data_IF_419610641329
#
_entry.id   IF_419610641329
#
_cell.length_a   1.000
_cell.length_b   1.000
_cell.length_c   1.000
_cell.angle_alpha   90.00
_cell.angle_beta   90.00
_cell.angle_gamma   90.00
#
_symmetry.space_group_name_H-M   'P 1'
#
loop_
_entity.id
_entity.type
_entity.pdbx_description
1 polymer ?
#
# COMPACT_ATOMS: atom_id res chain seq x y z
N UNK A 1 -7.70 13.23 2.32
CA UNK A 1 -6.02 12.85 2.06
C UNK A 1 -5.60 11.03 1.71
N UNK A 2 -5.33 11.06 0.92
CA UNK A 2 -4.61 9.60 0.94
C UNK A 2 -3.54 9.49 1.56
N UNK A 3 -4.10 9.46 2.87
CA UNK A 3 -2.63 9.09 4.05
C UNK A 3 -1.75 7.87 3.43
N UNK A 4 -2.48 6.71 3.24
CA UNK A 4 -0.93 5.26 2.45
C UNK A 4 -0.33 5.47 0.86
N UNK A 5 -0.68 6.36 0.26
CA UNK A 5 -0.14 6.76 -0.71
C UNK A 5 1.43 7.13 -0.82
N UNK A 6 2.56 6.45 -0.21
CA UNK A 6 3.81 6.97 -0.22
C UNK A 6 4.88 6.70 -1.50
N UNK A 7 6.21 7.42 -1.12
CA UNK A 7 6.89 7.03 -2.32
C UNK A 7 7.52 5.61 -1.91
N UNK A 8 7.41 4.86 -2.48
CA UNK A 8 8.02 2.92 -1.81
C UNK A 8 9.37 2.73 -2.39
N UNK A 9 10.05 3.48 -3.20
CA UNK A 9 11.20 3.31 -4.01
C UNK A 9 11.91 3.87 -3.44
N UNK A 10 13.46 3.18 -3.32
CA UNK A 10 14.46 3.79 -2.54
C UNK A 10 14.85 3.13 -0.77
N UNK A 11 13.58 2.80 -0.17
CA UNK A 11 12.79 2.32 0.74
C UNK A 11 14.00 1.24 1.27
N UNK A 12 14.47 1.31 2.15
CA UNK A 12 15.56 0.21 3.14
C UNK A 12 14.85 -0.43 4.61
N UNK A 13 14.19 -1.63 4.56
CA UNK A 13 14.48 -2.78 3.70
C UNK A 13 13.41 -2.41 2.44
N UNK A 14 13.93 -2.82 0.82
CA UNK A 14 12.60 -2.80 0.08
C UNK A 14 11.19 -2.53 0.50
N UNK A 15 10.25 -2.02 -0.20
CA UNK A 15 8.88 -2.55 -0.17
C UNK A 15 8.32 -3.48 -0.21
N UNK A 16 7.63 -3.79 0.77
CA UNK A 16 7.27 -5.52 0.42
C UNK A 16 5.59 -5.56 0.09
N UNK A 17 5.58 -6.48 -0.52
CA UNK A 17 4.08 -6.63 -1.34
C UNK A 17 3.07 -6.51 -0.90
N UNK A 18 3.04 -6.61 0.82
CA UNK A 18 1.83 -5.89 1.19
C UNK A 18 1.75 -4.29 0.77
N UNK A 19 2.56 -3.86 1.41
CA UNK A 19 2.77 -2.41 1.20
C UNK A 19 2.86 -1.60 -0.11
N UNK A 20 2.98 -2.64 -1.24
CA UNK A 20 2.90 -2.25 -2.58
C UNK A 20 1.12 -2.54 -2.78
N UNK A 21 0.46 -3.25 -2.36
CA UNK A 21 -0.65 -3.63 -2.29
C UNK A 21 -1.91 -2.66 -1.39
N UNK A 22 -1.47 -2.28 -0.17
CA UNK A 22 -2.00 -1.29 0.77
C UNK A 22 -1.70 -0.09 -0.30
N UNK A 23 -0.83 0.32 -1.08
CA UNK A 23 -0.59 1.35 -1.30
C UNK A 23 -1.93 1.26 -2.94
N UNK A 24 -1.27 0.17 -3.97
CA UNK A 24 -2.94 0.41 -4.75
C UNK A 24 -3.88 0.16 -4.40
N UNK A 25 -4.32 -0.10 -3.32
CA UNK A 25 -5.95 -0.35 -2.65
C UNK A 25 -6.53 1.28 -1.79
N UNK A 26 -5.80 1.76 -1.50
CA UNK A 26 -5.99 2.61 -1.71
C UNK A 26 -5.72 4.34 -2.85
N UNK A 27 -5.01 3.68 -3.84
CA UNK A 27 -5.45 4.23 -5.10
C UNK A 27 -6.10 4.11 -5.30
N UNK A 28 -6.62 2.87 -5.39
CA UNK A 28 -8.27 1.91 -6.11
C UNK A 28 -9.32 3.18 -5.55
N UNK A 29 -9.39 3.09 -4.21
CA UNK A 29 -10.77 3.62 -3.56
C UNK A 29 -10.68 5.30 -3.86
N UNK A 30 -9.97 5.65 -3.97
CA UNK A 30 -9.17 7.57 -4.22
C UNK A 30 -9.98 7.48 -5.43
N UNK A 31 -9.70 6.77 -6.47
CA UNK A 31 -9.69 7.18 -8.05
C UNK A 31 -11.52 6.31 -8.51
N UNK A 32 -11.42 5.22 -7.99
CA UNK A 32 -13.35 5.00 -7.67
C UNK A 32 -14.53 5.56 -6.90
N UNK A 33 -13.82 6.21 -5.72
CA UNK A 33 -15.06 6.63 -4.63
C UNK A 33 -15.05 5.87 -3.86
N UNK A 34 -14.96 4.26 -3.88
CA UNK A 34 -15.80 3.64 -3.89
C UNK A 34 -14.47 3.29 -2.08
N UNK A 35 -15.13 3.45 -1.01
CA UNK A 35 -14.06 3.79 0.26
C UNK A 35 -14.71 1.79 0.82
N UNK A 36 -15.76 1.73 0.68
CA UNK A 36 -15.99 -0.16 1.23
C UNK A 36 -16.48 -0.32 0.13
N UNK A 37 -16.18 -1.49 -0.64
CA UNK A 37 -16.82 -2.59 -1.58
C UNK A 37 -17.68 -2.79 -0.73
N UNK A 38 -18.79 -3.02 -1.87
CA UNK A 38 -19.96 -3.74 -1.40
C UNK A 38 -20.16 -5.53 -2.88
N UNK A 39 -20.72 -6.17 -2.29
CA UNK A 39 -20.91 -7.11 -2.93
C UNK A 39 -20.97 -7.40 -4.47
N UNK A 40 -21.84 -5.64 -4.79
CA UNK A 40 -21.77 -6.00 -6.36
C UNK A 40 -20.54 -5.16 -7.21
N UNK A 41 -19.98 -4.70 -6.32
CA UNK A 41 -19.05 -3.85 -6.95
C UNK A 41 -17.21 -4.45 -6.17
N UNK A 42 -17.24 -5.57 -5.28
CA UNK A 42 -16.28 -6.16 -4.33
C UNK A 42 -15.55 -7.04 -5.53
N UNK A 43 -15.72 -7.47 -6.84
CA UNK A 43 -15.29 -8.94 -7.78
C UNK A 43 -14.08 -7.19 -8.09
N UNK A 44 -14.76 -6.36 -8.96
CA UNK A 44 -13.85 -5.13 -10.13
C UNK A 44 -13.10 -4.44 -9.20
N UNK A 45 -13.97 -3.94 -7.54
CA UNK A 45 -12.58 -3.62 -6.73
C UNK A 45 -11.17 -4.11 -6.90
N UNK A 46 -11.77 -5.44 -6.43
CA UNK A 46 -10.16 -6.38 -6.03
C UNK A 46 -8.97 -6.41 -7.25
N UNK A 47 -9.85 -6.66 -8.53
CA UNK A 47 -9.22 -6.93 -9.85
C UNK A 47 -8.49 -5.77 -9.45
N UNK A 48 -9.05 -4.36 -9.71
CA UNK A 48 -8.18 -3.31 -9.81
C UNK A 48 -7.41 -3.29 -9.34
N UNK A 49 -7.47 -3.48 -7.36
CA UNK A 49 -6.29 -3.72 -6.91
C UNK A 49 -5.07 -3.97 -7.11
N UNK A 50 -5.52 -5.61 -7.57
CA UNK A 50 -4.21 -6.53 -7.94
C UNK A 50 -3.80 -6.31 -9.19
N UNK A 51 -4.60 -6.01 -10.36
CA UNK A 51 -4.09 -5.01 -12.03
C UNK A 51 -3.01 -3.88 -11.46
N UNK A 52 -3.23 -3.36 -10.20
CA UNK A 52 -2.81 -2.06 -10.17
C UNK A 52 -1.33 -2.19 -9.08
N UNK A 53 -1.25 -3.20 -8.33
CA UNK A 53 -0.06 -4.24 -7.52
C UNK A 53 0.76 -4.33 -8.50
N UNK A 54 0.56 -5.53 -9.51
CA UNK A 54 1.75 -6.01 -10.33
C UNK A 54 1.93 -4.96 -11.19
N UNK A 55 1.08 -3.98 -11.77
CA UNK A 55 2.07 -3.09 -12.75
C UNK A 55 3.09 -2.06 -11.50
N UNK A 56 2.93 -1.45 -10.54
CA UNK A 56 3.40 -1.04 -9.50
C UNK A 56 5.03 -1.57 -8.77
N UNK A 57 4.59 -3.03 -9.14
CA UNK A 57 5.66 -3.62 -8.36
C UNK A 57 6.86 -4.17 -9.81
N UNK A 58 6.26 -4.86 -10.94
CA UNK A 58 7.18 -4.26 -12.24
C UNK A 58 7.91 -2.84 -12.16
N UNK A 59 7.34 -1.81 -12.16
CA UNK A 59 7.84 -0.78 -12.36
C UNK A 59 9.05 -0.66 -11.29
N UNK A 60 8.43 -0.66 -10.07
CA UNK A 60 9.92 -0.87 -9.04
C UNK A 60 11.14 -1.58 -9.15
N UNK A 61 10.61 -2.95 -9.92
CA UNK A 61 11.82 -3.71 -10.17
C UNK A 61 12.48 -2.92 -11.63
N UNK A 62 12.16 -2.46 -12.52
CA UNK A 62 12.59 -2.05 -13.33
C UNK A 62 13.05 -0.69 -13.62
N UNK A 63 12.95 0.41 -12.65
CA UNK A 63 13.26 1.35 -12.20
C UNK A 63 14.55 1.43 -11.47
N UNK A 64 15.69 2.03 -12.30
CA UNK A 64 17.16 2.09 -11.58
C UNK A 64 16.91 2.29 -9.87
N UNK A 65 18.41 2.66 -9.29
CA UNK A 65 18.71 2.91 -7.95
C UNK A 65 18.42 3.84 -7.88
N UNK A 66 17.51 4.57 -6.67
CA UNK A 66 17.24 5.58 -6.59
C UNK A 66 18.58 6.65 -6.03
N UNK A 67 18.35 7.85 -6.29
CA UNK A 67 20.76 8.45 -5.85
C UNK A 67 19.80 9.32 -4.86
N UNK A 68 18.43 9.26 -4.41
CA UNK A 68 17.91 10.28 -2.90
C UNK A 68 17.19 8.94 -1.93
N UNK A 69 17.31 8.75 -0.84
CA UNK A 69 16.51 7.80 0.10
C UNK A 69 14.99 8.91 -0.16
N UNK A 70 13.82 8.43 0.15
CA UNK A 70 13.23 9.01 0.13
C UNK A 70 12.48 9.35 1.60
N UNK A 71 12.28 10.75 1.64
CA UNK A 71 12.52 11.40 2.99
C UNK A 71 10.83 11.18 3.98
N UNK A 72 10.19 10.42 3.69
CA UNK A 72 8.97 10.08 4.47
C UNK A 72 8.66 8.60 4.72
N UNK A 73 9.12 7.84 5.80
CA UNK A 73 8.86 7.05 5.86
C UNK A 73 7.22 6.34 5.81
N UNK A 74 6.80 5.80 5.28
CA UNK A 74 5.80 5.36 5.03
C UNK A 74 5.07 4.99 6.32
N UNK A 75 3.34 5.69 6.51
CA UNK A 75 2.65 5.23 7.41
C UNK A 75 2.83 4.01 7.85
N UNK A 76 2.86 2.20 7.24
CA UNK A 76 2.83 1.16 7.82
C UNK A 76 4.07 0.86 8.35
N UNK A 77 4.85 1.32 8.30
CA UNK A 77 6.73 1.31 8.63
C UNK A 77 6.57 2.12 10.22
N UNK A 78 5.37 2.88 10.39
CA UNK A 78 5.88 3.90 11.73
C UNK A 78 5.68 3.24 12.90
N UNK A 79 6.71 3.30 13.84
CA UNK A 79 6.37 2.29 15.04
C UNK A 79 5.31 2.60 16.12
N UNK A 80 4.69 3.47 16.14
CA UNK A 80 2.87 3.78 16.43
C UNK A 80 2.21 3.10 15.35
N UNK A 81 2.10 3.19 14.62
CA UNK A 81 1.27 2.36 13.38
C UNK A 81 1.11 0.77 13.89
N UNK A 82 2.86 0.15 13.36
CA UNK A 82 3.08 -1.11 13.73
C UNK A 82 2.62 -1.85 15.04
N UNK A 83 2.61 -0.93 16.27
CA UNK A 83 2.00 -1.38 17.84
C UNK A 83 0.44 -1.42 17.83
N UNK A 84 -0.05 -0.77 17.26
CA UNK A 84 -1.11 -0.59 16.96
C UNK A 84 -2.03 -1.94 16.29
N UNK A 85 -1.48 -2.25 15.16
CA UNK A 85 -1.81 -3.26 14.70
C UNK A 85 -1.57 -4.32 15.23
N UNK A 86 -0.21 -4.99 16.03
CA UNK A 86 0.29 -5.46 17.13
C UNK A 86 -0.85 -5.95 17.95
N UNK A 87 -1.47 -4.76 18.51
CA UNK A 87 -2.25 -4.85 19.91
C UNK A 87 -3.60 -4.89 19.40
N UNK A 88 -4.10 -4.88 18.10
CA UNK A 88 -5.19 -5.50 17.48
C UNK A 88 -5.61 -6.84 17.30
N UNK A 89 -4.40 -7.32 16.71
CA UNK A 89 -3.86 -8.67 16.45
C UNK A 89 -4.15 -9.82 17.82
N UNK A 90 -3.34 -9.08 18.70
CA UNK A 90 -3.53 -9.78 20.09
C UNK A 90 -4.63 -9.50 20.63
N UNK A 91 -5.80 -8.59 20.04
CA UNK A 91 -7.18 -8.49 20.82
C UNK A 91 -8.28 -9.09 20.21
N UNK A 92 -7.79 -9.65 19.03
CA UNK A 92 -8.71 -10.86 18.17
C UNK A 92 -7.80 -12.30 18.30
N UNK A 93 -7.16 -12.91 18.60
CA UNK A 93 -6.44 -14.08 19.06
C UNK A 93 -7.07 -14.52 20.27
#
# INVERSE_FOLDING_TARGET
>A
MCRNITELRGLEPPATDVEIEAAARQYVRKVSGVQKPSEANQQAFELAVLRVTAATQELLQSLPPRRQPPKTVPPLRRPEVQARIAARAARGA
#
